data_IF_873726731761
#
_entry.id   IF_873726731761
#
_cell.length_a   1.000
_cell.length_b   1.000
_cell.length_c   1.000
_cell.angle_alpha   90.00
_cell.angle_beta   90.00
_cell.angle_gamma   90.00
#
_symmetry.space_group_name_H-M   'P 1'
#
loop_
_entity.id
_entity.type
_entity.pdbx_description
1 polymer ?
#
# COMPACT_ATOMS: atom_id res chain seq x y z
N UNK A 1 14.11 2.52 -25.49
CA UNK A 1 14.29 1.55 -24.35
C UNK A 1 15.58 1.18 -24.66
N UNK A 2 17.04 0.74 -25.33
CA UNK A 2 18.13 0.60 -25.01
C UNK A 2 18.61 1.69 -24.59
N UNK A 3 18.36 2.91 -25.80
CA UNK A 3 19.24 4.45 -24.91
C UNK A 3 18.90 4.55 -23.50
N UNK A 4 17.73 3.95 -23.33
CA UNK A 4 17.56 4.22 -21.77
C UNK A 4 18.16 3.40 -20.60
N UNK A 5 18.46 1.90 -20.98
CA UNK A 5 18.75 0.85 -20.42
C UNK A 5 20.32 1.49 -20.49
N UNK A 6 21.19 1.57 -21.52
CA UNK A 6 22.38 2.20 -21.61
C UNK A 6 22.68 2.91 -20.66
N UNK A 7 21.31 4.44 -20.52
CA UNK A 7 22.25 5.58 -19.76
C UNK A 7 21.81 4.90 -18.46
N UNK A 8 21.02 4.12 -17.86
CA UNK A 8 20.72 3.48 -16.38
C UNK A 8 21.97 2.77 -15.64
N UNK A 9 23.01 2.24 -16.95
CA UNK A 9 23.70 0.71 -16.58
C UNK A 9 24.84 1.27 -15.36
N UNK A 10 24.97 2.82 -15.56
CA UNK A 10 26.10 3.25 -14.37
C UNK A 10 25.37 3.69 -13.14
N UNK A 11 24.34 3.84 -12.95
CA UNK A 11 23.60 4.50 -11.77
C UNK A 11 22.76 3.38 -10.47
N UNK A 12 23.41 2.01 -10.67
CA UNK A 12 23.35 1.09 -9.54
C UNK A 12 22.07 0.19 -9.31
N UNK A 13 21.29 0.72 -10.78
CA UNK A 13 20.19 -0.34 -10.72
C UNK A 13 20.36 -2.22 -10.65
N UNK A 14 19.85 -2.69 -10.05
CA UNK A 14 19.69 -3.92 -10.08
C UNK A 14 18.59 -5.16 -11.50
N UNK A 15 17.61 -4.07 -11.33
CA UNK A 15 16.58 -4.82 -12.67
C UNK A 15 15.80 -4.04 -13.36
N UNK A 16 16.38 -4.09 -14.77
CA UNK A 16 15.93 -2.80 -15.62
C UNK A 16 14.34 -3.44 -16.10
N UNK A 17 13.52 -2.83 -15.80
CA UNK A 17 11.93 -3.50 -16.80
C UNK A 17 11.44 -2.62 -17.39
N UNK A 18 10.78 -3.08 -18.59
CA UNK A 18 10.08 -2.45 -19.41
C UNK A 18 8.16 -3.22 -19.73
N UNK A 19 7.48 -2.47 -19.95
CA UNK A 19 6.16 -3.18 -20.43
C UNK A 19 6.05 -3.42 -21.51
N UNK A 20 6.24 -5.08 -22.03
CA UNK A 20 5.53 -5.60 -23.13
C UNK A 20 4.07 -5.63 -23.53
N UNK A 21 3.70 -5.77 -22.14
CA UNK A 21 2.22 -5.53 -22.43
C UNK A 21 2.07 -5.06 -21.03
N UNK A 22 1.25 -3.90 -21.68
CA UNK A 22 0.13 -3.39 -20.85
C UNK A 22 -1.34 -3.07 -20.47
N UNK A 23 -1.93 -3.41 -19.47
CA UNK A 23 -3.39 -3.84 -18.95
C UNK A 23 -3.95 -2.70 -19.15
N UNK A 24 -5.23 -1.73 -20.15
CA UNK A 24 -5.20 -0.59 -20.34
C UNK A 24 -7.05 -0.89 -19.50
N UNK A 25 -7.45 0.54 -19.14
CA UNK A 25 -8.68 0.38 -18.81
C UNK A 25 -9.64 1.18 -19.76
N UNK A 26 -9.28 1.77 -21.03
CA UNK A 26 -9.65 2.31 -22.04
C UNK A 26 -9.27 1.82 -23.39
N UNK A 27 -9.98 1.26 -24.20
CA UNK A 27 -8.94 0.98 -25.60
C UNK A 27 -8.92 1.79 -26.28
N UNK A 28 -7.89 1.40 -27.28
CA UNK A 28 -7.27 2.78 -28.56
C UNK A 28 -6.28 3.24 -27.88
N UNK A 29 -5.31 2.14 -26.60
CA UNK A 29 -4.13 2.90 -25.86
C UNK A 29 -3.53 2.56 -26.27
N UNK A 30 -1.90 2.81 -25.70
CA UNK A 30 -0.94 2.22 -25.85
C UNK A 30 -0.93 0.72 -25.12
N UNK A 31 -1.01 -0.40 -25.30
CA UNK A 31 -1.05 -2.27 -24.76
C UNK A 31 0.42 -2.19 -25.05
N UNK A 32 1.48 -1.98 -25.07
CA UNK A 32 2.86 -2.40 -25.26
C UNK A 32 3.08 -2.80 -26.72
N UNK A 33 4.16 -3.52 -26.96
CA UNK A 33 4.54 -4.22 -28.51
C UNK A 33 4.65 -5.23 -28.40
N UNK A 34 4.28 -5.88 -27.31
CA UNK A 34 4.11 -7.67 -27.09
C UNK A 34 5.33 -8.22 -27.62
N UNK A 35 5.12 -9.43 -27.85
CA UNK A 35 5.96 -10.15 -27.96
C UNK A 35 7.69 -9.72 -29.02
N UNK A 36 7.80 -8.92 -29.74
CA UNK A 36 8.71 -8.23 -30.48
C UNK A 36 9.54 -7.42 -29.50
N UNK A 37 8.77 -7.09 -28.03
CA UNK A 37 9.78 -6.59 -27.15
C UNK A 37 10.33 -7.37 -26.31
N UNK A 38 10.14 -8.47 -26.63
CA UNK A 38 11.47 -9.15 -25.67
C UNK A 38 12.76 -9.48 -26.22
N UNK A 39 12.20 -9.52 -27.45
CA UNK A 39 14.00 -9.29 -27.90
C UNK A 39 14.82 -8.20 -27.22
N UNK A 40 14.01 -6.91 -27.46
CA UNK A 40 14.78 -5.54 -26.91
C UNK A 40 14.81 -6.31 -25.60
N UNK A 41 14.07 -6.95 -24.99
CA UNK A 41 15.03 -7.09 -22.95
C UNK A 41 15.66 -7.67 -23.54
N UNK A 42 15.89 -8.36 -23.91
CA UNK A 42 17.02 -9.19 -23.79
C UNK A 42 18.39 -8.50 -24.53
N UNK A 43 18.20 -8.46 -25.85
CA UNK A 43 19.47 -7.46 -26.06
C UNK A 43 19.80 -6.36 -25.66
N UNK A 44 18.67 -5.41 -24.35
CA UNK A 44 18.81 -4.54 -23.39
C UNK A 44 19.97 -5.30 -22.28
N UNK A 45 19.72 -6.16 -21.67
CA UNK A 45 20.30 -7.60 -20.85
C UNK A 45 21.78 -7.59 -21.48
N UNK A 46 21.48 -8.20 -22.77
CA UNK A 46 23.34 -8.62 -23.44
C UNK A 46 23.92 -7.59 -23.22
N UNK A 47 23.45 -6.43 -23.94
CA UNK A 47 24.43 -4.79 -24.09
C UNK A 47 24.55 -4.22 -22.63
N UNK A 48 23.91 -4.45 -21.34
CA UNK A 48 24.27 -3.47 -20.43
C UNK A 48 24.99 -4.73 -18.78
N UNK A 49 24.42 -5.94 -19.02
CA UNK A 49 25.16 -6.51 -17.71
C UNK A 49 23.57 -7.04 -17.11
N UNK A 50 22.49 -6.13 -16.69
CA UNK A 50 21.10 -5.62 -16.24
C UNK A 50 20.51 -6.66 -16.24
N UNK A 51 19.90 -7.65 -15.28
CA UNK A 51 18.81 -8.33 -15.42
C UNK A 51 17.64 -7.92 -16.04
N UNK A 52 16.92 -7.98 -16.54
CA UNK A 52 15.47 -7.58 -17.17
C UNK A 52 14.01 -8.36 -16.55
N UNK A 53 13.59 -7.14 -16.56
CA UNK A 53 11.72 -8.27 -16.19
C UNK A 53 10.97 -7.29 -17.00
N UNK A 54 9.49 -8.02 -16.70
CA UNK A 54 7.80 -7.57 -17.65
C UNK A 54 6.97 -8.14 -16.97
N UNK A 55 5.81 -7.33 -17.18
CA UNK A 55 4.60 -7.66 -16.35
C UNK A 55 3.93 -8.95 -17.50
N UNK A 56 3.28 -9.53 -16.34
CA UNK A 56 2.73 -10.95 -17.05
C UNK A 56 1.11 -10.86 -16.33
N UNK A 57 0.19 -10.92 -17.54
CA UNK A 57 -1.33 -11.14 -16.98
C UNK A 57 -1.49 -12.40 -17.44
N UNK A 58 -1.54 -13.28 -17.82
CA UNK A 58 -2.12 -14.83 -18.39
C UNK A 58 -0.80 -16.07 -18.19
N UNK A 59 -0.61 -17.06 -18.96
CA UNK A 59 0.04 -18.42 -18.78
C UNK A 59 0.64 -18.39 -20.33
N UNK A 60 0.46 -17.48 -21.31
CA UNK A 60 0.63 -17.13 -23.02
C UNK A 60 2.11 -16.35 -22.50
N UNK A 61 1.95 -15.09 -21.85
CA UNK A 61 2.97 -14.22 -21.01
C UNK A 61 3.93 -14.80 -20.24
N UNK A 62 3.36 -15.40 -19.59
CA UNK A 62 4.76 -16.60 -18.61
C UNK A 62 5.35 -17.35 -19.75
N UNK A 63 4.25 -18.20 -20.63
CA UNK A 63 5.32 -18.80 -21.17
C UNK A 63 6.32 -17.91 -22.84
N UNK A 64 5.64 -17.30 -23.12
CA UNK A 64 6.83 -16.68 -23.95
C UNK A 64 7.98 -15.48 -23.21
N UNK A 65 7.85 -15.34 -21.86
CA UNK A 65 9.02 -15.01 -21.19
C UNK A 65 10.08 -15.81 -20.81
N UNK A 66 9.92 -17.01 -20.34
CA UNK A 66 10.00 -18.09 -19.96
C UNK A 66 10.96 -18.82 -21.42
N UNK A 67 10.51 -18.67 -22.40
CA UNK A 67 11.08 -18.82 -23.62
C UNK A 67 11.99 -18.00 -23.82
N UNK A 68 12.02 -16.47 -23.81
CA UNK A 68 13.22 -15.32 -24.22
C UNK A 68 13.92 -15.23 -23.20
N UNK A 69 13.99 -16.10 -21.66
CA UNK A 69 14.99 -16.57 -20.72
C UNK A 69 14.83 -14.90 -20.53
N UNK A 70 14.09 -14.31 -19.67
CA UNK A 70 13.71 -13.23 -18.83
C UNK A 70 13.39 -12.98 -17.59
N UNK A 71 14.50 -12.41 -16.63
CA UNK A 71 15.12 -12.86 -15.68
C UNK A 71 14.18 -12.76 -14.29
N UNK A 72 13.04 -11.45 -14.72
CA UNK A 72 12.24 -11.25 -12.94
C UNK A 72 10.77 -11.48 -13.96
N UNK A 73 9.41 -11.91 -13.54
CA UNK A 73 8.58 -11.28 -13.59
C UNK A 73 7.67 -10.40 -12.93
N UNK A 74 6.55 -9.86 -12.94
CA UNK A 74 5.69 -9.80 -12.06
C UNK A 74 4.07 -9.49 -12.45
N UNK A 75 3.58 -9.76 -11.54
CA UNK A 75 2.29 -10.11 -11.59
C UNK A 75 1.68 -8.39 -11.15
N UNK A 76 0.51 -7.61 -12.63
CA UNK A 76 0.43 -6.23 -12.50
C UNK A 76 -1.14 -6.30 -11.53
N UNK A 77 -1.55 -4.93 -10.89
CA UNK A 77 -2.07 -4.79 -10.27
C UNK A 77 -3.40 -4.94 -10.84
N UNK A 78 -3.66 -4.71 -11.86
CA UNK A 78 -5.13 -5.53 -12.63
C UNK A 78 -4.80 -6.73 -12.52
N UNK A 79 -4.14 -7.50 -12.91
CA UNK A 79 -4.26 -9.06 -12.64
C UNK A 79 -4.17 -9.62 -11.30
N UNK A 80 -3.98 -9.40 -10.23
CA UNK A 80 -4.06 -9.07 -8.69
C UNK A 80 -5.44 -9.60 -8.14
N UNK A 81 -6.51 -8.34 -8.84
CA UNK A 81 -7.75 -8.76 -8.48
C UNK A 81 -8.37 -9.92 -8.99
N UNK A 82 -7.81 -11.10 -9.67
CA UNK A 82 -8.62 -11.74 -10.15
C UNK A 82 -7.61 -12.79 -9.50
N UNK A 83 -8.58 -13.61 -8.77
CA UNK A 83 -7.62 -15.53 -7.80
C UNK A 83 -7.15 -16.05 -9.22
N UNK A 84 -8.29 -16.39 -10.02
CA UNK A 84 -8.34 -17.16 -10.79
C UNK A 84 -6.77 -16.90 -12.34
N UNK A 85 -6.81 -15.76 -12.30
CA UNK A 85 -5.54 -15.22 -13.05
C UNK A 85 -4.33 -15.49 -12.59
N UNK A 86 -3.90 -14.54 -11.23
CA UNK A 86 -3.21 -15.02 -10.33
C UNK A 86 -3.14 -16.76 -10.36
N UNK A 87 -3.82 -17.65 -10.17
CA UNK A 87 -3.99 -19.17 -10.13
C UNK A 87 -2.99 -19.59 -11.59
N UNK A 88 -3.56 -19.48 -12.75
CA UNK A 88 -3.29 -19.62 -13.49
C UNK A 88 -1.94 -19.26 -14.26
N UNK A 89 -1.16 -18.02 -13.90
CA UNK A 89 -0.04 -17.67 -13.60
C UNK A 89 0.96 -18.70 -12.84
N UNK A 90 0.05 -18.65 -11.77
CA UNK A 90 1.24 -19.69 -10.77
C UNK A 90 1.51 -20.89 -11.11
N UNK A 91 0.36 -21.41 -11.60
CA UNK A 91 0.38 -22.83 -12.28
C UNK A 91 1.43 -23.27 -13.46
N UNK A 92 1.22 -22.04 -14.04
CA UNK A 92 2.57 -21.67 -15.26
C UNK A 92 3.87 -21.39 -15.11
N UNK A 93 4.03 -21.04 -13.59
CA UNK A 93 5.53 -21.07 -13.00
C UNK A 93 5.78 -22.11 -12.24
N UNK A 94 4.81 -23.36 -12.54
CA UNK A 94 5.26 -24.73 -11.69
C UNK A 94 6.66 -25.23 -12.17
N UNK A 95 8.02 -25.66 -11.58
CA UNK A 95 8.88 -26.19 -11.94
C UNK A 95 10.16 -25.06 -12.67
N UNK A 96 9.79 -23.94 -12.35
CA UNK A 96 10.75 -22.65 -12.75
C UNK A 96 11.23 -22.47 -11.37
N UNK A 97 12.04 -21.81 -11.45
CA UNK A 97 13.07 -20.73 -10.85
C UNK A 97 13.26 -19.10 -11.22
N UNK A 98 12.34 -19.06 -11.83
CA UNK A 98 12.21 -17.12 -11.65
C UNK A 98 11.67 -16.54 -10.40
N UNK A 99 12.21 -15.60 -10.45
CA UNK A 99 11.90 -14.51 -9.15
C UNK A 99 10.28 -13.92 -10.04
N UNK A 100 9.36 -13.38 -8.83
CA UNK A 100 8.03 -13.38 -9.61
C UNK A 100 7.70 -11.92 -8.23
N UNK A 101 7.66 -10.79 -8.74
CA UNK A 101 7.60 -9.69 -8.07
C UNK A 101 5.29 -9.75 -8.20
N UNK A 102 4.54 -9.44 -6.97
CA UNK A 102 3.54 -9.05 -7.42
C UNK A 102 2.74 -7.87 -6.60
N UNK A 103 2.36 -7.15 -7.55
CA UNK A 103 1.83 -5.87 -7.11
C UNK A 103 0.46 -6.09 -6.74
N UNK A 104 0.21 -4.57 -5.46
CA UNK A 104 -1.05 -4.87 -5.10
C UNK A 104 -1.99 -4.66 -5.57
N UNK A 105 -3.69 -5.20 -5.25
CA UNK A 105 -4.48 -4.90 -6.20
C UNK A 105 -4.85 -3.60 -5.88
N UNK A 106 -5.97 -2.91 -7.32
CA UNK A 106 -5.98 -1.40 -7.57
C UNK A 106 -6.94 -0.99 -6.62
N UNK A 107 -7.79 -2.09 -5.74
CA UNK A 107 -8.55 -1.22 -4.65
C UNK A 107 -7.77 -2.28 -3.29
N UNK A 108 -8.10 -1.12 -1.86
CA UNK A 108 -7.49 -1.35 -0.62
C UNK A 108 -8.06 -2.46 -0.17
N UNK A 109 -7.51 -4.14 -0.18
CA UNK A 109 -7.55 -5.50 0.14
C UNK A 109 -6.44 -6.26 0.58
N UNK A 110 -6.49 -5.87 1.77
CA UNK A 110 -5.10 -7.23 1.95
C UNK A 110 -5.41 -8.56 2.17
N UNK A 111 -6.17 -9.27 2.26
CA UNK A 111 -6.60 -10.87 2.31
C UNK A 111 -5.90 -10.97 1.00
N UNK A 112 -6.73 -10.14 -0.07
CA UNK A 112 -6.69 -10.21 -2.01
C UNK A 112 -5.19 -10.38 -2.46
N UNK A 113 -4.76 -9.33 -1.41
CA UNK A 113 -2.85 -9.23 -1.70
C UNK A 113 -2.38 -10.29 -1.39
N UNK A 114 -2.25 -10.15 0.05
CA UNK A 114 -1.64 -11.74 0.21
C UNK A 114 -2.28 -13.48 -0.32
N UNK A 115 -3.51 -13.42 -0.63
CA UNK A 115 -3.76 -14.41 -1.36
C UNK A 115 -3.13 -14.62 -3.04
N UNK A 116 -2.74 -13.91 -3.39
CA UNK A 116 -2.00 -13.20 -4.45
C UNK A 116 -0.87 -14.66 -4.40
N UNK A 117 0.34 -13.61 -3.54
CA UNK A 117 1.59 -13.82 -2.86
C UNK A 117 1.77 -15.17 -2.61
N UNK A 118 0.34 -15.63 -1.93
CA UNK A 118 0.66 -17.43 -1.50
C UNK A 118 0.29 -18.05 -2.55
N UNK A 119 -0.43 -17.77 -3.50
CA UNK A 119 -0.57 -18.74 -4.66
C UNK A 119 0.48 -18.99 -5.36
N UNK A 120 1.33 -17.75 -5.89
CA UNK A 120 2.50 -17.80 -6.07
C UNK A 120 4.03 -18.36 -5.65
N UNK A 121 3.70 -18.45 -3.89
CA UNK A 121 4.81 -18.95 -3.16
C UNK A 121 4.50 -20.39 -3.04
N UNK A 122 3.38 -21.12 -3.02
CA UNK A 122 2.66 -22.03 -3.68
C UNK A 122 3.42 -23.16 -4.66
N UNK A 123 3.72 -22.34 -6.05
CA UNK A 123 4.23 -22.85 -7.39
C UNK A 123 5.42 -22.67 -7.34
N UNK A 124 5.80 -21.96 -6.74
CA UNK A 124 7.34 -21.80 -7.28
C UNK A 124 8.19 -21.78 -5.76
N UNK A 125 9.37 -22.49 -6.01
CA UNK A 125 10.62 -21.93 -5.11
C UNK A 125 11.56 -21.08 -5.29
N UNK A 126 10.83 -20.24 -6.14
CA UNK A 126 11.76 -18.68 -6.04
C UNK A 126 11.13 -17.78 -5.22
N UNK A 127 12.30 -16.59 -5.30
CA UNK A 127 12.09 -15.69 -4.54
C UNK A 127 10.93 -15.06 -5.06
N UNK A 128 9.89 -14.82 -3.83
CA UNK A 128 8.46 -14.33 -4.24
C UNK A 128 8.10 -12.33 -3.63
N UNK A 129 8.24 -11.46 -4.16
CA UNK A 129 8.19 -9.68 -3.49
C UNK A 129 7.02 -9.28 -3.81
N UNK A 130 6.84 -8.02 -2.65
CA UNK A 130 5.54 -7.27 -3.17
C UNK A 130 5.67 -6.30 -3.69
N UNK A 131 4.51 -5.73 -4.64
CA UNK A 131 5.43 -4.04 -4.89
C UNK A 131 4.12 -3.36 -4.52
N UNK A 132 4.73 -2.64 -3.70
CA UNK A 132 3.54 -1.32 -3.15
C UNK A 132 3.46 -0.42 -4.24
N UNK A 133 2.27 0.23 -5.16
CA UNK A 133 1.94 0.73 -5.87
C UNK A 133 0.95 1.79 -5.49
N UNK A 134 0.43 1.84 -4.57
CA UNK A 134 -1.04 2.92 -4.23
C UNK A 134 -1.91 2.03 -4.55
N UNK A 135 -3.67 2.51 -4.03
CA UNK A 135 -4.37 2.18 -4.52
C UNK A 135 -5.59 3.05 -4.63
N UNK A 136 -6.47 2.88 -5.67
CA UNK A 136 -7.18 3.76 -6.12
C UNK A 136 -7.98 4.30 -5.27
N UNK A 137 -8.39 5.41 -5.04
CA UNK A 137 -9.54 6.02 -4.71
C UNK A 137 -10.54 6.80 -5.99
N UNK A 138 -11.80 7.16 -5.50
CA UNK A 138 -12.99 8.08 -5.69
C UNK A 138 -12.48 9.53 -5.80
N UNK A 139 -12.61 10.65 -7.18
CA UNK A 139 -12.55 11.73 -6.66
C UNK A 139 -10.80 12.47 -6.94
N UNK A 140 -10.74 13.98 -6.60
CA UNK A 140 -9.59 14.27 -7.37
C UNK A 140 -8.75 14.10 -5.42
N UNK A 141 -7.17 13.56 -6.13
CA UNK A 141 -6.49 13.62 -4.95
C UNK A 141 -4.58 13.93 -5.39
N UNK A 142 -4.26 14.37 -4.07
CA UNK A 142 -2.93 14.65 -4.38
C UNK A 142 -1.98 13.22 -5.73
N UNK A 143 -2.31 12.08 -4.91
CA UNK A 143 -1.43 11.27 -5.59
C UNK A 143 -2.16 10.52 -6.65
N UNK A 144 -1.58 9.61 -7.93
CA UNK A 144 -2.57 9.06 -8.34
C UNK A 144 -3.32 7.76 -7.86
N UNK A 145 -2.59 7.18 -7.04
CA UNK A 145 -3.07 6.46 -6.20
C UNK A 145 -2.57 6.54 -4.61
N UNK A 146 -3.78 6.51 -4.15
CA UNK A 146 -3.41 6.57 -2.53
C UNK A 146 -2.38 5.52 -2.19
N UNK A 147 -1.65 6.42 -1.51
CA UNK A 147 -0.24 5.36 -0.69
C UNK A 147 -0.97 4.50 0.18
N UNK A 148 -1.48 4.58 1.52
CA UNK A 148 -2.27 3.52 2.29
C UNK A 148 -1.15 3.08 3.08
N UNK A 149 -0.30 3.77 3.34
CA UNK A 149 0.87 2.76 3.83
C UNK A 149 0.48 1.83 5.18
N UNK A 150 -0.16 2.04 5.45
CA UNK A 150 -1.02 0.67 6.91
C UNK A 150 -1.40 -0.52 6.02
N UNK A 151 -1.48 -0.22 4.81
CA UNK A 151 -1.84 -1.74 3.88
C UNK A 151 -0.38 -2.43 4.06
N UNK A 152 0.51 -1.56 3.32
CA UNK A 152 1.68 -2.17 3.38
C UNK A 152 2.12 -2.78 4.94
N UNK A 153 2.06 -1.71 5.81
CA UNK A 153 2.88 -2.29 6.87
C UNK A 153 2.00 -3.38 7.66
N UNK A 154 0.87 -3.15 7.35
CA UNK A 154 -0.25 -4.88 7.97
C UNK A 154 0.40 -5.96 7.10
N UNK A 155 0.79 -5.87 5.78
CA UNK A 155 1.08 -6.95 4.88
C UNK A 155 2.36 -7.49 5.72
N UNK A 156 3.70 -6.69 5.52
CA UNK A 156 5.15 -6.69 6.31
C UNK A 156 4.92 -7.29 8.13
N UNK A 157 4.02 -6.70 8.48
CA UNK A 157 3.19 -7.61 9.87
C UNK A 157 2.24 -8.93 9.85
N UNK A 158 1.96 -9.27 8.41
CA UNK A 158 1.53 -10.91 8.66
C UNK A 158 2.40 -11.56 7.63
N UNK A 159 3.36 -11.27 7.02
CA UNK A 159 4.59 -12.23 6.05
C UNK A 159 5.39 -11.10 6.85
N UNK A 160 6.14 -11.25 7.81
CA UNK A 160 7.54 -10.93 8.13
C UNK A 160 8.84 -11.27 7.25
N UNK A 161 8.91 -12.39 6.66
CA UNK A 161 9.65 -12.80 5.40
C UNK A 161 9.77 -11.97 3.97
N UNK A 162 8.64 -11.15 3.69
CA UNK A 162 8.26 -10.90 2.15
C UNK A 162 9.02 -9.83 2.51
N UNK A 163 9.97 -9.95 1.45
CA UNK A 163 10.43 -8.49 0.78
C UNK A 163 8.93 -7.47 0.14
N UNK A 164 8.83 -6.28 0.34
CA UNK A 164 8.12 -5.39 -0.39
C UNK A 164 9.15 -4.17 -0.59
N UNK A 165 8.85 -4.20 -2.13
CA UNK A 165 9.67 -2.72 -2.94
C UNK A 165 8.37 -1.92 -2.86
N UNK A 166 8.60 -0.32 -3.28
CA UNK A 166 7.52 0.65 -3.54
C UNK A 166 7.67 1.02 -4.86
N UNK A 167 6.75 1.21 -5.65
CA UNK A 167 6.51 1.86 -7.13
C UNK A 167 6.21 3.12 -6.88
N UNK A 168 6.95 4.46 -6.54
CA UNK A 168 7.22 5.48 -6.37
C UNK A 168 5.88 6.64 -7.24
N UNK A 169 6.13 5.50 -8.86
CA UNK A 169 6.10 6.24 -10.14
C UNK A 169 4.47 6.28 -10.40
N UNK A 170 4.12 5.15 -9.66
CA UNK A 170 2.53 4.88 -9.92
C UNK A 170 1.47 5.35 -8.85
N UNK A 171 2.37 5.66 -7.71
CA UNK A 171 1.68 6.33 -6.35
C UNK A 171 1.44 7.88 -6.69
N UNK A 172 2.97 8.04 -6.98
CA UNK A 172 2.71 9.58 -7.32
C UNK A 172 1.98 10.32 -8.75
N UNK A 173 2.08 9.24 -9.73
CA UNK A 173 1.32 9.94 -10.91
C UNK A 173 2.04 11.08 -11.41
N UNK A 174 3.42 12.38 -10.76
CA UNK A 174 3.84 13.54 -11.21
C UNK A 174 5.16 13.16 -10.53
N UNK A 175 6.03 13.88 -11.52
CA UNK A 175 7.69 14.12 -10.85
C UNK A 175 7.87 14.19 -9.84
N UNK A 176 7.04 15.30 -9.25
CA UNK A 176 7.05 16.47 -8.15
C UNK A 176 6.78 15.80 -6.71
N UNK A 177 6.31 14.63 -6.93
CA UNK A 177 5.95 13.93 -5.80
C UNK A 177 7.00 12.38 -5.52
N UNK A 178 7.87 12.51 -6.51
CA UNK A 178 8.64 11.25 -6.40
C UNK A 178 9.75 10.85 -5.22
N UNK A 179 10.32 11.96 -4.96
CA UNK A 179 11.30 12.18 -4.02
C UNK A 179 10.51 11.58 -2.60
N UNK A 180 9.59 12.39 -2.11
CA UNK A 180 8.40 12.72 -0.97
C UNK A 180 8.17 11.14 -1.16
N UNK A 181 7.52 10.75 -1.69
CA UNK A 181 6.78 8.74 -1.69
C UNK A 181 8.30 8.16 -1.62
N UNK A 182 9.26 8.04 -2.60
CA UNK A 182 10.48 7.32 -2.45
C UNK A 182 11.20 7.34 -0.95
N UNK A 183 11.46 8.62 -0.24
CA UNK A 183 11.83 8.81 0.76
C UNK A 183 10.90 8.11 1.93
N UNK A 184 9.45 8.26 2.02
CA UNK A 184 8.76 8.07 3.04
C UNK A 184 8.24 6.17 2.67
N UNK A 185 9.19 5.55 1.56
CA UNK A 185 9.24 4.08 1.70
C UNK A 185 10.34 3.66 2.01
N UNK A 186 11.44 4.21 2.35
CA UNK A 186 13.22 4.29 2.61
C UNK A 186 12.99 4.33 4.24
N UNK A 187 11.93 5.28 4.53
CA UNK A 187 11.71 5.81 6.06
C UNK A 187 10.81 4.78 6.73
N UNK A 188 9.96 3.78 5.73
CA UNK A 188 9.26 2.40 6.73
C UNK A 188 9.67 1.00 6.12
N UNK A 189 11.40 1.16 6.10
CA UNK A 189 11.70 -0.14 5.60
C UNK A 189 11.53 -0.68 4.37
N UNK A 190 11.14 -0.37 3.62
CA UNK A 190 11.14 -0.65 2.86
C UNK A 190 12.09 -1.34 2.22
N UNK A 191 12.33 -2.57 1.35
CA UNK A 191 13.61 -3.35 0.44
C UNK A 191 14.08 -2.81 -1.08
N UNK A 192 13.56 -1.78 -1.45
CA UNK A 192 13.78 -1.13 -2.23
C UNK A 192 12.49 -0.66 -3.26
N UNK A 193 12.92 0.32 -4.45
CA UNK A 193 12.09 0.97 -5.40
C UNK A 193 11.83 0.55 -6.93
N UNK A 194 11.00 0.61 -7.09
CA UNK A 194 10.48 0.44 -8.47
C UNK A 194 9.74 1.57 -9.51
N UNK A 195 10.50 2.45 -10.01
CA UNK A 195 10.53 4.01 -10.74
C UNK A 195 10.84 3.30 -12.42
N UNK A 196 10.04 4.84 -12.79
CA UNK A 196 9.66 4.88 -14.39
C UNK A 196 10.95 6.01 -14.75
N UNK A 197 11.72 5.25 -15.72
CA UNK A 197 12.58 6.23 -16.30
C UNK A 197 12.68 6.32 -18.05
N UNK A 198 12.44 7.34 -18.45
CA UNK A 198 12.77 7.22 -20.26
C UNK A 198 14.03 8.45 -20.72
N UNK A 199 15.15 8.03 -21.30
CA UNK A 199 15.67 8.94 -21.83
C UNK A 199 15.21 10.27 -22.48
N UNK A 200 13.85 10.20 -22.80
CA UNK A 200 13.00 11.62 -23.11
C UNK A 200 11.44 11.38 -22.77
N UNK A 201 11.23 11.68 -21.76
CA UNK A 201 9.80 11.42 -21.33
C UNK A 201 8.64 11.91 -21.26
N UNK A 202 8.90 13.03 -22.05
CA UNK A 202 7.99 13.63 -22.74
C UNK A 202 7.59 13.17 -24.40
N UNK A 203 8.87 12.04 -24.74
CA UNK A 203 7.81 11.05 -25.94
C UNK A 203 7.48 10.04 -25.36
N UNK A 204 7.70 9.83 -24.30
CA UNK A 204 7.15 8.41 -23.39
C UNK A 204 5.63 8.05 -24.20
N UNK A 205 5.41 6.79 -24.55
CA UNK A 205 4.12 6.16 -25.29
C UNK A 205 3.19 5.92 -24.06
N UNK A 206 3.21 6.67 -23.28
CA UNK A 206 2.38 5.97 -21.80
C UNK A 206 3.00 6.64 -19.93
N UNK A 207 2.39 7.34 -19.84
CA UNK A 207 2.55 7.76 -18.24
C UNK A 207 3.58 8.70 -18.38
N UNK A 208 3.66 9.82 -19.04
CA UNK A 208 4.69 10.85 -19.34
C UNK A 208 5.23 11.89 -17.99
N UNK A 209 4.16 11.75 -17.60
CA UNK A 209 4.03 12.62 -16.35
C UNK A 209 5.18 12.39 -14.88
N UNK A 210 4.78 11.14 -14.78
CA UNK A 210 5.52 10.42 -13.45
C UNK A 210 6.93 9.66 -14.25
N UNK A 211 7.57 10.08 -15.65
CA UNK A 211 8.73 9.08 -15.89
C UNK A 211 9.92 10.50 -15.57
N UNK A 212 11.43 9.90 -15.23
CA UNK A 212 11.99 10.64 -15.52
C UNK A 212 13.69 10.46 -15.54
N UNK A 213 14.16 11.56 -16.37
CA UNK A 213 15.34 11.31 -17.39
C UNK A 213 16.23 10.23 -16.38
N UNK A 214 17.56 9.50 -16.80
CA UNK A 214 18.15 8.46 -15.52
C UNK A 214 18.78 9.52 -15.41
N UNK A 215 19.27 10.71 -15.97
CA UNK A 215 20.07 11.44 -14.30
C UNK A 215 19.46 12.20 -13.53
N UNK A 216 18.21 12.44 -13.63
CA UNK A 216 17.53 12.67 -12.73
C UNK A 216 16.87 11.34 -11.69
N UNK A 217 16.80 10.53 -12.16
CA UNK A 217 16.95 9.57 -11.37
C UNK A 217 18.04 9.02 -10.69
N UNK A 218 18.95 9.14 -11.17
CA UNK A 218 20.00 9.03 -10.27
C UNK A 218 20.27 10.07 -9.58
N UNK A 219 19.78 11.42 -9.71
CA UNK A 219 19.95 12.33 -8.90
C UNK A 219 19.00 12.00 -7.04
N UNK A 220 18.00 11.89 -7.89
CA UNK A 220 16.94 11.54 -6.83
C UNK A 220 17.56 10.15 -5.98
N UNK A 221 17.85 9.41 -6.61
CA UNK A 221 18.68 8.11 -5.72
C UNK A 221 19.59 8.38 -4.47
N UNK A 222 20.70 9.12 -5.23
CA UNK A 222 21.49 9.83 -4.44
C UNK A 222 21.09 10.65 -3.25
N UNK A 223 19.96 11.37 -3.47
CA UNK A 223 19.06 12.40 -2.38
C UNK A 223 18.63 11.59 -1.64
N UNK A 224 18.21 10.32 -1.39
CA UNK A 224 17.12 9.74 -0.43
C UNK A 224 18.24 9.17 0.51
N UNK A 225 18.16 9.64 1.62
CA UNK A 225 18.51 9.12 3.07
C UNK A 225 17.89 7.71 3.18
N UNK A 226 18.85 6.57 3.69
CA UNK A 226 18.81 5.52 3.47
C UNK A 226 19.01 5.08 5.40
N UNK A 227 17.83 4.87 5.94
CA UNK A 227 18.16 4.32 7.37
C UNK A 227 18.00 3.18 7.54
N UNK A 228 18.88 2.64 8.61
CA UNK A 228 19.48 0.99 8.92
C UNK A 228 18.47 0.68 9.88
N UNK A 229 17.37 -0.05 9.79
CA UNK A 229 16.37 -0.51 10.85
C UNK A 229 17.21 -1.58 11.73
N UNK A 230 18.34 -1.87 11.58
CA UNK A 230 19.46 -2.72 12.49
C UNK A 230 20.51 -1.88 13.24
N UNK A 231 20.60 -0.75 12.98
CA UNK A 231 21.84 0.20 13.77
C UNK A 231 20.52 0.47 14.45
N UNK A 232 21.23 -0.05 16.20
CA UNK A 232 20.91 0.28 17.03
C UNK A 232 20.33 2.16 17.46
N UNK A 233 19.61 3.02 18.29
CA UNK A 233 19.69 4.03 18.46
C UNK A 233 21.00 4.99 18.84
N UNK A 234 21.61 5.87 19.04
CA UNK A 234 23.00 6.05 19.17
C UNK A 234 22.29 6.63 20.75
N UNK A 235 21.41 6.44 21.96
CA UNK A 235 20.88 6.55 22.61
C UNK A 235 19.58 5.10 22.66
N UNK A 236 19.54 4.40 22.84
CA UNK A 236 18.53 2.96 22.99
C UNK A 236 18.11 3.11 24.28
N UNK A 237 18.79 3.68 25.46
CA UNK A 237 18.01 3.84 26.79
C UNK A 237 16.73 4.99 26.39
N UNK A 238 17.40 6.09 25.57
CA UNK A 238 16.38 6.89 26.10
C UNK A 238 15.31 7.34 24.86
N UNK A 239 15.27 5.89 23.79
CA UNK A 239 14.47 5.43 22.85
C UNK A 239 13.17 4.62 23.83
N UNK A 240 14.05 3.31 24.59
CA UNK A 240 13.36 2.63 25.67
C UNK A 240 12.35 3.55 26.61
N UNK A 241 13.00 4.76 26.80
CA UNK A 241 12.42 5.57 28.14
C UNK A 241 11.38 6.42 27.11
N UNK A 242 11.37 6.94 26.19
CA UNK A 242 10.43 7.61 25.32
C UNK A 242 9.41 6.56 24.82
N UNK A 243 9.24 5.16 24.44
CA UNK A 243 8.17 3.97 24.42
C UNK A 243 7.28 3.68 25.91
N UNK A 244 8.11 3.65 26.77
CA UNK A 244 7.18 3.33 28.04
C UNK A 244 6.64 4.34 28.27
N UNK A 245 6.81 6.08 28.24
CA UNK A 245 5.88 6.45 28.31
C UNK A 245 4.80 6.73 27.55
N UNK A 246 4.80 6.87 26.47
CA UNK A 246 3.54 6.05 24.93
C UNK A 246 2.96 5.31 25.61
N UNK A 247 3.23 3.73 26.03
CA UNK A 247 2.78 3.14 26.49
C UNK A 247 1.83 3.41 27.72
N UNK A 248 2.67 4.02 28.60
CA UNK A 248 1.58 4.64 29.83
C UNK A 248 0.35 5.44 29.24
N UNK A 249 1.05 6.24 28.98
CA UNK A 249 -0.40 7.28 28.27
C UNK A 249 -1.18 6.29 27.17
N UNK A 250 -1.09 5.79 26.67
CA UNK A 250 -1.84 4.74 25.92
C UNK A 250 -2.54 3.83 26.88
N UNK A 251 -1.82 3.57 27.84
CA UNK A 251 -2.49 3.07 29.01
C UNK A 251 -4.25 3.93 29.59
N UNK A 252 -3.53 4.86 29.95
CA UNK A 252 -4.64 6.05 29.77
C UNK A 252 -5.55 6.25 29.23
N UNK A 253 -5.12 6.40 28.12
CA UNK A 253 -6.50 6.85 26.73
C UNK A 253 -7.77 5.70 26.96
N UNK A 254 -6.78 4.35 27.27
CA UNK A 254 -7.33 2.96 26.74
C UNK A 254 -8.98 3.32 28.03
N UNK A 255 -8.37 3.29 29.58
CA UNK A 255 -9.11 3.67 30.79
C UNK A 255 -9.72 4.77 30.45
N UNK A 256 -9.62 6.28 29.88
CA UNK A 256 -9.98 6.72 29.84
C UNK A 256 -11.84 6.98 28.85
N UNK A 257 -11.29 5.77 27.87
CA UNK A 257 -12.02 5.30 26.70
C UNK A 257 -13.36 4.47 27.72
N UNK A 258 -12.59 3.49 28.73
CA UNK A 258 -13.24 2.53 29.19
C UNK A 258 -14.61 3.23 30.36
N UNK A 259 -13.96 4.89 30.70
CA UNK A 259 -14.87 5.53 31.72
C UNK A 259 -15.82 5.94 30.68
N UNK A 260 -15.80 6.92 29.24
CA UNK A 260 -16.55 7.09 28.48
C UNK A 260 -17.31 6.19 27.97
N UNK A 261 -17.94 4.92 27.86
CA UNK A 261 -18.49 3.54 27.42
C UNK A 261 -19.23 3.70 28.63
N UNK A 262 -18.63 3.42 29.84
CA UNK A 262 -19.32 2.83 31.09
C UNK A 262 -20.35 4.52 30.99
N UNK A 263 -20.28 5.83 30.57
CA UNK A 263 -21.36 6.99 30.72
C UNK A 263 -22.51 6.40 29.45
N UNK A 264 -21.75 5.70 28.59
CA UNK A 264 -22.51 5.67 27.30
C UNK A 264 -23.49 4.59 27.76
N UNK A 265 -23.27 3.75 28.15
CA UNK A 265 -24.16 2.37 28.97
C UNK A 265 -25.23 3.44 30.01
N UNK A 266 -25.01 3.86 30.85
CA UNK A 266 -25.60 5.20 31.21
C UNK A 266 -26.21 5.64 31.13
N UNK A 267 -26.54 6.29 30.32
CA UNK A 267 -26.90 7.53 29.10
C UNK A 267 -27.69 6.38 28.10
N UNK A 268 -27.61 5.17 27.86
CA UNK A 268 -28.49 4.23 27.01
C UNK A 268 -29.86 3.89 27.73
N UNK A 269 -28.96 3.55 29.38
CA UNK A 269 -30.50 3.07 30.38
C UNK A 269 -31.79 4.32 30.57
N UNK A 270 -30.55 6.01 31.10
CA UNK A 270 -31.88 6.83 31.03
C UNK A 270 -32.29 7.05 29.99
N UNK A 271 -32.18 6.77 28.67
CA UNK A 271 -32.94 6.82 27.12
C UNK A 271 -33.99 5.82 27.22
N UNK A 272 -33.64 4.79 27.75
CA UNK A 272 -34.33 3.49 27.76
C UNK A 272 -35.73 3.78 28.48
N UNK A 273 -35.38 3.98 29.98
CA UNK A 273 -36.85 4.60 30.65
C UNK A 273 -37.34 5.74 30.68
N UNK A 274 -37.13 6.80 29.68
CA UNK A 274 -37.63 7.81 29.45
C UNK A 274 -38.18 7.23 27.71
N UNK A 275 -38.22 6.42 27.22
CA UNK A 275 -38.80 6.01 26.01
C UNK A 275 -37.64 7.17 25.06
N UNK A 276 -36.82 7.74 25.08
CA UNK A 276 -35.81 8.65 24.06
C UNK A 276 -35.19 7.48 23.08
N UNK A 277 -34.62 8.52 22.09
CA UNK A 277 -33.99 7.79 20.99
C UNK A 277 -32.51 8.08 20.73
N UNK A 278 -32.02 6.55 20.43
CA UNK A 278 -30.33 6.86 20.50
C UNK A 278 -30.07 8.10 19.87
N UNK A 279 -30.15 7.97 18.86
CA UNK A 279 -29.45 8.94 18.26
C UNK A 279 -29.67 10.13 18.31
N UNK A 280 -29.32 11.49 18.64
CA UNK A 280 -29.47 12.56 18.62
C UNK A 280 -28.83 13.65 18.00
N UNK A 281 -29.41 13.69 16.38
CA UNK A 281 -28.36 14.62 15.21
C UNK A 281 -27.65 15.91 15.94
N UNK A 282 -28.70 16.65 16.73
CA UNK A 282 -28.43 18.00 17.12
C UNK A 282 -27.08 17.71 17.55
N UNK A 283 -27.20 16.90 19.18
CA UNK A 283 -25.65 17.08 20.04
C UNK A 283 -24.39 16.33 19.55
N UNK A 284 -24.95 15.19 18.26
CA UNK A 284 -23.98 14.94 17.41
C UNK A 284 -23.21 16.19 16.83
N UNK A 285 -23.25 17.00 16.32
CA UNK A 285 -23.38 17.95 15.44
C UNK A 285 -22.19 18.73 16.50
N UNK A 286 -23.01 19.29 17.49
CA UNK A 286 -22.29 20.01 18.50
C UNK A 286 -21.09 19.04 19.27
N UNK A 287 -20.83 17.79 19.71
CA UNK A 287 -20.06 17.30 19.59
C UNK A 287 -18.53 17.23 18.49
N UNK A 288 -19.04 17.37 17.54
CA UNK A 288 -18.43 17.28 16.38
C UNK A 288 -17.65 18.76 16.35
N UNK A 289 -18.40 19.41 16.23
CA UNK A 289 -17.81 21.26 16.21
C UNK A 289 -17.45 21.55 17.24
N UNK A 290 -17.19 21.30 18.57
CA UNK A 290 -16.34 21.26 20.03
C UNK A 290 -15.36 21.18 20.10
N UNK A 291 -15.41 19.46 19.40
CA UNK A 291 -13.86 18.63 20.29
C UNK A 291 -13.14 18.39 18.89
N UNK A 292 -13.57 19.22 17.51
CA UNK A 292 -12.67 19.50 16.65
C UNK A 292 -11.77 20.60 16.85
N UNK A 293 -12.78 21.55 17.44
CA UNK A 293 -11.85 22.69 17.87
C UNK A 293 -11.12 22.44 18.74
N UNK A 294 -11.22 21.97 19.95
CA UNK A 294 -10.85 21.34 21.05
C UNK A 294 -8.87 20.94 20.53
N UNK A 295 -8.92 19.75 19.72
CA UNK A 295 -8.07 19.17 18.96
C UNK A 295 -6.95 20.12 17.94
N UNK A 296 -7.84 21.08 17.42
CA UNK A 296 -7.19 21.78 16.98
C UNK A 296 -6.10 22.76 17.55
N UNK A 297 -6.96 23.26 18.63
CA UNK A 297 -6.15 23.97 19.71
C UNK A 297 -4.67 23.47 20.27
N UNK A 298 -5.12 21.88 20.35
CA UNK A 298 -4.11 20.66 20.50
C UNK A 298 -3.10 20.60 19.83
N UNK A 299 -3.19 21.20 18.43
CA UNK A 299 -2.18 20.84 17.51
C UNK A 299 -2.65 19.23 16.44
N UNK A 300 -3.77 18.82 17.01
CA UNK A 300 -4.41 17.58 16.00
C UNK A 300 -4.33 17.50 14.86
N UNK A 301 -4.27 16.87 13.75
CA UNK A 301 -4.46 16.88 12.53
C UNK A 301 -6.28 16.88 12.72
N UNK A 302 -6.83 17.61 11.73
CA UNK A 302 -8.21 17.57 11.55
C UNK A 302 -8.78 16.10 10.99
N UNK A 303 -8.12 15.83 9.76
CA UNK A 303 -8.84 14.35 9.61
C UNK A 303 -8.60 13.40 10.68
N UNK A 304 -7.16 13.30 11.59
CA UNK A 304 -7.38 12.37 12.56
C UNK A 304 -8.36 12.22 13.47
N UNK A 305 -8.44 13.80 14.15
CA UNK A 305 -9.55 13.80 15.09
C UNK A 305 -11.16 13.78 14.10
N UNK A 306 -11.75 13.99 13.43
CA UNK A 306 -12.43 13.33 12.55
C UNK A 306 -12.98 11.75 12.63
N UNK A 307 -12.14 11.14 12.32
CA UNK A 307 -12.09 9.53 12.32
C UNK A 307 -12.33 9.13 13.66
N UNK A 308 -11.37 9.97 14.17
CA UNK A 308 -11.55 9.14 15.74
C UNK A 308 -12.54 9.59 16.55
N UNK A 309 -13.74 10.70 16.39
CA UNK A 309 -14.69 10.62 16.86
C UNK A 309 -16.03 9.87 16.22
N UNK A 310 -15.35 10.03 14.98
CA UNK A 310 -16.78 8.85 14.48
C UNK A 310 -16.70 7.28 14.93
N UNK A 311 -15.17 6.95 15.24
CA UNK A 311 -15.42 5.41 15.99
C UNK A 311 -15.77 5.61 17.31
N UNK A 312 -15.40 6.51 18.10
CA UNK A 312 -15.71 6.64 19.33
C UNK A 312 -17.48 6.79 19.30
N UNK A 313 -18.01 7.24 18.94
CA UNK A 313 -19.53 7.53 18.24
C UNK A 313 -19.83 6.28 17.81
N UNK A 314 -19.73 5.52 17.16
CA UNK A 314 -20.38 4.31 16.59
C UNK A 314 -20.05 3.40 18.06
N UNK A 315 -19.02 2.82 18.59
CA UNK A 315 -19.05 2.33 19.99
C UNK A 315 -19.81 2.78 20.59
N UNK A 316 -19.94 4.47 21.05
CA UNK A 316 -20.94 4.64 21.78
C UNK A 316 -22.59 4.31 21.39
N UNK A 317 -22.76 4.14 20.25
CA UNK A 317 -23.92 3.58 19.92
C UNK A 317 -24.29 2.32 19.70
N UNK A 318 -23.34 1.45 19.81
CA UNK A 318 -23.37 0.10 19.78
C UNK A 318 -23.48 0.02 21.32
N UNK A 319 -22.88 0.57 22.27
CA UNK A 319 -22.87 0.39 23.72
C UNK A 319 -24.22 0.86 23.99
N UNK A 320 -24.53 1.74 23.78
CA UNK A 320 -26.23 2.12 23.75
C UNK A 320 -27.36 1.12 23.32
N UNK A 321 -27.14 0.81 22.17
CA UNK A 321 -28.15 -0.34 21.70
C UNK A 321 -27.89 -1.52 22.36
N UNK A 322 -27.19 -2.01 23.07
CA UNK A 322 -27.15 -3.74 23.64
C UNK A 322 -27.64 -3.19 25.20
N UNK A 323 -27.10 -2.00 25.84
CA UNK A 323 -28.42 -2.20 27.00
C UNK A 323 -29.87 -1.43 26.58
N UNK A 324 -30.33 -0.85 25.67
CA UNK A 324 -31.39 -0.77 25.36
C UNK A 324 -32.41 -2.24 24.78
N UNK A 325 -31.46 -2.78 24.46
CA UNK A 325 -32.14 -4.32 23.60
C UNK A 325 -32.25 -5.08 24.91
N UNK A 326 -31.52 -4.95 25.83
CA UNK A 326 -31.67 -6.07 27.15
C UNK A 326 -32.71 -6.04 27.60
N UNK A 327 -33.94 -7.74 27.45
CA UNK A 327 -35.15 -7.61 27.96
C UNK A 327 -35.03 -7.17 29.45
N UNK A 328 -36.32 -6.80 30.03
CA UNK A 328 -36.50 -6.80 31.48
C UNK A 328 -36.88 -8.21 31.48
N UNK A 329 -35.52 -9.07 31.87
CA UNK A 329 -35.64 -10.68 32.70
C UNK A 329 -35.23 -10.17 33.90
N UNK A 330 -36.37 -9.56 34.82
CA UNK A 330 -36.47 -9.59 36.27
C UNK A 330 -37.78 -8.92 36.67
N UNK A 331 -38.99 -9.92 36.52
CA UNK A 331 -39.63 -9.10 37.47
C UNK A 331 -40.83 -10.60 36.99
N UNK A 332 -40.91 -11.98 37.38
CA UNK A 332 -41.83 -12.53 37.57
C UNK A 332 -40.73 -13.36 38.66
N UNK A 333 -40.50 -12.97 40.16
CA UNK A 333 -41.04 -14.11 41.19
C UNK A 333 -41.81 -13.25 42.15
N UNK A 334 -42.70 -13.34 42.23
CA UNK A 334 -43.72 -13.18 43.56
C UNK A 334 -44.99 -13.16 43.10
#
# INVERSE_FOLDING_TARGET
>A
MLDTARALQHTGIHLFRAGVWKPRTRPDAFEGRGKPALDWLVTARQETGIPVATEVANTQHVEACLKAGIDVLWIGARTTVSPFAVQEIATALQGTNVPVFVKNPMHADLPLWMGAIERVRKATDAPVWAIHRGFSRYGQQEYRNAPMWEIAIALQMAMPDLNIICDPSHIAGKRALLERVAQKAMDLGMHGLMMESHCQPEAAMSDSDQQVTPAEFEALIQGLTIRDAHTGPSDPANLEALRLQMDSIDEQVIELLQTRMNLAREIGQYKKNHGMTILQMQRWKEVFKTRGAWAEAAGLGPEFIETYLEQVHKESIRVQNEEMSQKKSENKQL
#
